data_IF_759656371252
#
_entry.id   IF_759656371252
#
_cell.length_a   1.000
_cell.length_b   1.000
_cell.length_c   1.000
_cell.angle_alpha   90.00
_cell.angle_beta   90.00
_cell.angle_gamma   90.00
#
_symmetry.space_group_name_H-M   'P 1'
#
loop_
_entity.id
_entity.type
_entity.pdbx_description
1 polymer ?
#
# COMPACT_ATOMS: atom_id res chain seq x y z
N UNK A 1 22.37 8.71 -3.25
CA UNK A 1 20.86 8.76 -2.28
C UNK A 1 19.87 9.41 -2.92
N UNK A 2 18.87 8.62 -2.91
CA UNK A 2 17.28 8.85 -3.00
C UNK A 2 16.76 9.80 -2.50
N UNK A 3 15.82 10.71 -3.09
CA UNK A 3 15.21 12.03 -2.39
C UNK A 3 14.39 11.47 -1.12
N UNK A 4 13.75 10.36 -1.79
CA UNK A 4 13.06 9.19 -0.35
C UNK A 4 13.46 8.96 1.04
N UNK A 5 15.03 8.79 0.31
CA UNK A 5 16.13 7.94 1.96
C UNK A 5 16.44 9.44 2.82
N UNK A 6 16.64 11.03 1.91
CA UNK A 6 16.61 12.00 2.90
C UNK A 6 15.85 12.71 3.55
N UNK A 7 14.13 11.95 2.70
CA UNK A 7 13.21 12.90 3.76
C UNK A 7 12.69 12.05 5.16
N UNK A 8 13.17 10.37 4.54
CA UNK A 8 12.73 9.52 5.76
C UNK A 8 13.56 9.90 6.67
N UNK A 9 14.87 9.88 6.66
CA UNK A 9 15.73 10.27 7.75
C UNK A 9 15.79 11.57 8.26
N UNK A 10 15.57 12.71 7.75
CA UNK A 10 14.78 13.68 8.39
C UNK A 10 13.71 13.31 8.93
N UNK A 11 12.79 12.90 8.75
CA UNK A 11 11.60 12.34 9.63
C UNK A 11 11.98 11.90 10.89
N UNK A 12 12.58 10.67 10.38
CA UNK A 12 12.95 9.89 11.69
C UNK A 12 14.30 10.69 12.94
N UNK A 13 14.76 11.67 12.24
CA UNK A 13 15.50 12.69 13.05
C UNK A 13 14.72 14.05 13.45
N UNK A 14 13.41 14.26 13.00
CA UNK A 14 12.57 15.04 13.56
C UNK A 14 13.16 16.62 13.03
N UNK A 15 13.81 16.56 12.00
CA UNK A 15 14.81 17.54 11.45
C UNK A 15 14.04 18.94 10.97
N UNK A 16 14.47 20.04 11.81
CA UNK A 16 14.00 21.64 12.17
C UNK A 16 13.20 22.00 10.58
N UNK A 17 14.11 21.20 9.63
CA UNK A 17 13.92 21.89 7.86
C UNK A 17 12.57 21.16 7.85
N UNK A 18 12.00 20.62 8.26
CA UNK A 18 10.52 19.58 7.68
C UNK A 18 9.38 20.59 7.60
N UNK A 19 9.39 21.95 8.82
CA UNK A 19 8.39 22.76 8.95
C UNK A 19 7.66 23.35 7.38
N UNK A 20 9.03 23.59 7.03
CA UNK A 20 9.16 24.26 5.59
C UNK A 20 8.35 23.43 4.55
N UNK A 21 8.00 22.33 4.90
CA UNK A 21 7.07 21.16 3.98
C UNK A 21 5.83 21.25 4.66
N UNK A 22 5.29 22.28 5.93
CA UNK A 22 4.21 22.01 6.62
C UNK A 22 2.98 22.62 5.73
N UNK A 23 3.11 23.85 4.66
CA UNK A 23 2.01 24.13 3.77
C UNK A 23 1.26 23.43 2.62
N UNK A 24 2.80 22.40 2.63
CA UNK A 24 2.39 21.27 0.98
C UNK A 24 1.67 20.12 2.01
N UNK A 25 2.15 19.71 3.22
CA UNK A 25 1.38 19.00 3.95
C UNK A 25 -0.06 19.11 4.61
N UNK A 26 -0.55 20.60 4.49
CA UNK A 26 -1.83 21.02 4.59
C UNK A 26 -2.84 20.75 3.81
N UNK A 27 -2.05 21.25 2.28
CA UNK A 27 -2.51 20.71 1.23
C UNK A 27 -3.06 19.51 0.46
N UNK A 28 -1.93 18.58 0.79
CA UNK A 28 -2.22 17.36 0.97
C UNK A 28 -3.68 16.77 1.81
N UNK A 29 -3.22 17.31 3.01
CA UNK A 29 -4.17 17.33 4.07
C UNK A 29 -6.10 17.27 3.56
N UNK A 30 -6.02 18.66 3.11
CA UNK A 30 -7.24 18.82 2.21
C UNK A 30 -7.39 18.28 1.24
N UNK A 31 -6.79 18.22 0.39
CA UNK A 31 -7.36 16.93 -0.99
C UNK A 31 -7.84 15.32 -0.24
N UNK A 32 -6.39 14.79 0.94
CA UNK A 32 -7.25 13.80 1.33
C UNK A 32 -8.57 13.42 1.74
N UNK A 33 -8.89 14.59 2.71
CA UNK A 33 -9.83 15.21 2.97
C UNK A 33 -11.15 14.75 2.21
N UNK A 34 -11.20 15.73 0.99
CA UNK A 34 -12.36 15.87 0.15
C UNK A 34 -12.13 14.15 -0.32
N UNK A 35 -10.93 13.65 -0.96
CA UNK A 35 -11.14 12.92 -1.19
C UNK A 35 -12.03 11.64 -0.65
N UNK A 36 -11.94 11.45 0.62
CA UNK A 36 -12.69 10.66 1.35
C UNK A 36 -13.94 11.11 1.58
N UNK A 37 -14.20 12.22 1.56
CA UNK A 37 -15.62 12.75 1.81
C UNK A 37 -16.20 11.92 0.68
N UNK A 38 -15.57 12.31 -0.88
CA UNK A 38 -16.07 12.05 -1.76
C UNK A 38 -16.59 10.22 -2.15
N UNK A 39 -15.78 9.59 -0.96
CA UNK A 39 -15.76 7.95 -1.13
C UNK A 39 -17.04 7.88 -0.38
N UNK A 40 -17.08 8.80 1.05
CA UNK A 40 -18.37 8.81 1.85
C UNK A 40 -19.62 8.70 1.63
N UNK A 41 -20.03 10.31 0.38
CA UNK A 41 -21.05 10.47 0.31
C UNK A 41 -21.60 9.46 -1.07
N UNK A 42 -20.81 8.74 -1.48
CA UNK A 42 -21.28 7.81 -2.67
C UNK A 42 -20.79 8.88 -4.46
N UNK A 43 -20.34 9.66 -4.29
CA UNK A 43 -19.58 10.49 -5.90
C UNK A 43 -18.38 10.11 -6.77
N UNK A 44 -17.66 8.91 -5.80
CA UNK A 44 -16.89 8.27 -6.25
C UNK A 44 -16.82 6.46 -6.42
N UNK A 45 -17.08 6.19 -7.17
CA UNK A 45 -17.26 4.39 -7.08
C UNK A 45 -16.62 3.27 -6.30
N UNK A 46 -16.99 2.56 -5.95
CA UNK A 46 -16.27 2.00 -4.87
C UNK A 46 -16.72 0.44 -5.26
N UNK A 47 -16.09 -0.43 -5.76
CA UNK A 47 -16.15 -1.87 -5.90
C UNK A 47 -16.75 -2.62 -4.61
N UNK A 48 -17.41 -3.73 -4.53
CA UNK A 48 -17.86 -4.30 -3.67
C UNK A 48 -17.80 -5.98 -4.07
N UNK A 49 -16.93 -6.51 -3.44
CA UNK A 49 -16.22 -7.80 -4.18
C UNK A 49 -17.69 -9.16 -3.44
N UNK A 50 -17.70 -9.41 -3.91
CA UNK A 50 -18.87 -10.77 -3.71
C UNK A 50 -18.50 -12.22 -2.75
N UNK A 51 -17.05 -11.81 -2.06
CA UNK A 51 -16.29 -12.21 -1.12
C UNK A 51 -15.78 -11.63 -0.31
N UNK A 52 -15.57 -12.12 1.49
CA UNK A 52 -15.08 -11.49 2.32
C UNK A 52 -13.23 -10.82 1.86
N UNK A 53 -13.32 -9.40 2.05
CA UNK A 53 -12.30 -8.91 1.63
C UNK A 53 -11.66 -7.92 2.88
N UNK A 54 -10.09 -8.16 2.90
CA UNK A 54 -9.57 -7.91 3.93
C UNK A 54 -8.19 -7.04 3.33
N UNK A 55 -8.37 -5.76 3.64
CA UNK A 55 -7.39 -4.46 3.07
C UNK A 55 -6.45 -4.57 4.13
N UNK A 56 -4.94 -5.31 3.83
CA UNK A 56 -3.09 -4.41 4.72
C UNK A 56 -3.05 -3.92 4.01
N UNK A 57 -3.27 -2.27 5.22
CA UNK A 57 -2.32 -1.39 4.80
C UNK A 57 -1.64 -0.68 5.94
N UNK A 58 -0.72 0.20 5.74
CA UNK A 58 -0.17 1.28 6.98
C UNK A 58 -0.04 2.50 6.22
N UNK A 59 0.02 3.04 7.68
CA UNK A 59 -0.48 4.43 7.22
C UNK A 59 1.04 5.36 7.36
N UNK A 60 2.41 4.73 7.56
CA UNK A 60 3.97 5.30 7.50
C UNK A 60 4.39 4.70 6.40
N UNK A 61 4.84 5.74 6.01
CA UNK A 61 6.05 5.22 4.56
C UNK A 61 7.04 4.32 5.05
N UNK A 62 7.70 3.68 4.65
CA UNK A 62 8.73 2.19 4.93
C UNK A 62 8.44 1.15 5.39
N UNK A 63 9.07 0.13 5.43
CA UNK A 63 9.68 -0.91 5.88
C UNK A 63 8.38 -1.54 7.01
N UNK A 64 7.22 -1.45 6.78
CA UNK A 64 5.95 -1.75 8.12
C UNK A 64 5.73 -2.65 8.53
N UNK A 65 6.67 -3.95 8.02
CA UNK A 65 6.21 -5.62 8.32
C UNK A 65 4.96 -5.78 7.93
N UNK A 66 4.56 -5.59 7.09
CA UNK A 66 3.29 -5.46 6.15
C UNK A 66 3.03 -7.13 5.91
N UNK A 67 4.37 -7.26 5.40
CA UNK A 67 4.97 -9.15 4.17
C UNK A 67 5.02 -9.84 5.58
N UNK A 68 6.01 -9.62 6.28
CA UNK A 68 5.81 -10.78 7.94
C UNK A 68 4.24 -11.09 7.99
N UNK A 69 3.57 -9.76 8.39
CA UNK A 69 2.45 -9.77 9.22
C UNK A 69 0.97 -10.46 7.58
N UNK A 70 1.56 -10.51 6.91
CA UNK A 70 0.27 -10.90 5.46
C UNK A 70 0.66 -12.60 5.91
N UNK A 71 2.09 -13.13 5.40
CA UNK A 71 2.80 -14.43 5.55
C UNK A 71 2.01 -14.96 6.36
N UNK A 72 1.99 -14.21 7.82
CA UNK A 72 1.74 -15.11 8.90
C UNK A 72 0.00 -15.42 8.91
N UNK A 73 -0.60 -14.11 8.81
CA UNK A 73 -2.09 -14.22 8.26
C UNK A 73 -2.57 -15.25 7.68
N UNK A 74 -2.19 -14.91 6.28
CA UNK A 74 -2.26 -16.54 5.23
C UNK A 74 -2.09 -18.03 5.59
N UNK A 75 -1.00 -18.03 6.78
CA UNK A 75 -0.74 -19.59 6.78
C UNK A 75 -1.59 -19.34 8.29
N UNK A 76 -2.09 -19.01 8.84
CA UNK A 76 -3.49 -18.90 10.20
C UNK A 76 -4.23 -19.18 9.38
N UNK A 77 -4.70 -18.56 8.70
CA UNK A 77 -6.16 -18.87 7.96
C UNK A 77 -6.35 -20.17 6.95
N UNK A 78 -5.17 -20.90 6.61
CA UNK A 78 -4.81 -21.89 5.59
C UNK A 78 -5.15 -22.91 6.98
N UNK A 79 -4.51 -23.08 7.88
CA UNK A 79 -4.65 -23.70 8.88
C UNK A 79 -6.13 -24.37 9.35
N UNK A 80 -7.15 -23.23 8.78
CA UNK A 80 -8.43 -23.29 9.98
C UNK A 80 -9.06 -23.75 8.49
N UNK A 81 -8.52 -24.17 7.75
CA UNK A 81 -9.37 -24.42 6.11
C UNK A 81 -9.90 -23.54 4.96
N UNK A 82 -9.25 -22.42 5.32
CA UNK A 82 -10.00 -20.98 4.52
C UNK A 82 -8.77 -21.36 3.52
N UNK A 83 -9.60 -21.04 2.09
CA UNK A 83 -8.70 -20.92 0.80
C UNK A 83 -8.88 -18.87 0.76
N UNK A 84 -7.55 -18.84 0.53
CA UNK A 84 -6.64 -16.95 0.71
C UNK A 84 -6.54 -16.97 -0.49
N UNK A 85 -6.98 -15.87 -1.34
CA UNK A 85 -6.21 -15.12 -2.18
C UNK A 85 -5.85 -13.99 -1.70
N UNK A 86 -4.08 -13.50 -2.50
CA UNK A 86 -3.38 -12.56 -2.14
C UNK A 86 -3.59 -11.55 -3.33
N UNK A 87 -3.89 -10.33 -3.02
CA UNK A 87 -3.97 -9.27 -4.05
C UNK A 87 -2.52 -8.58 -3.85
N UNK A 88 -1.71 -8.58 -4.31
CA UNK A 88 -0.47 -7.12 -4.41
C UNK A 88 -0.18 -6.49 -5.24
N UNK A 89 0.04 -5.17 -5.69
CA UNK A 89 0.51 -3.87 -6.23
C UNK A 89 1.21 -4.40 -7.48
N UNK A 90 2.24 -5.02 -7.29
CA UNK A 90 3.24 -5.91 -8.36
C UNK A 90 4.33 -4.18 -8.51
N UNK A 91 4.76 -3.93 -7.40
CA UNK A 91 5.54 -2.49 -7.77
C UNK A 91 6.74 -3.21 -8.09
N UNK A 92 7.15 -2.03 -8.93
CA UNK A 92 8.55 -2.37 -9.66
C UNK A 92 8.29 -3.23 -11.01
N UNK A 93 6.85 -4.13 -11.17
CA UNK A 93 6.67 -4.70 -12.18
C UNK A 93 5.97 -4.12 -13.70
N UNK A 94 6.39 -4.92 -14.93
CA UNK A 94 5.69 -4.14 -15.93
C UNK A 94 4.32 -4.03 -15.62
N UNK A 95 3.26 -2.85 -15.80
CA UNK A 95 2.67 -2.68 -15.82
C UNK A 95 1.46 -2.89 -16.98
N UNK A 96 1.97 -3.29 -18.05
CA UNK A 96 1.34 -3.43 -19.33
C UNK A 96 0.98 -4.82 -19.43
N UNK A 97 1.83 -5.53 -18.20
CA UNK A 97 1.22 -7.00 -17.98
C UNK A 97 0.08 -7.88 -17.19
N UNK A 98 -0.12 -6.55 -16.20
CA UNK A 98 -1.43 -6.72 -15.13
C UNK A 98 -2.27 -6.36 -15.89
N UNK A 99 -3.38 -7.62 -15.33
CA UNK A 99 -3.30 -8.07 -13.99
C UNK A 99 -2.69 -9.63 -14.17
N UNK A 100 -1.32 -10.07 -13.44
CA UNK A 100 -0.68 -11.32 -13.80
C UNK A 100 -1.29 -12.30 -12.90
N UNK A 101 -1.02 -13.75 -12.66
CA UNK A 101 -1.04 -14.45 -11.59
C UNK A 101 0.51 -14.53 -10.99
N UNK A 102 0.87 -14.53 -10.53
CA UNK A 102 2.36 -15.07 -9.80
C UNK A 102 2.29 -16.23 -9.49
N UNK A 103 3.36 -16.87 -9.55
CA UNK A 103 3.22 -18.46 -9.29
C UNK A 103 4.96 -18.27 -9.18
N UNK A 104 5.53 -19.71 -8.68
CA UNK A 104 6.79 -19.67 -8.53
C UNK A 104 7.95 -19.82 -9.73
N UNK A 105 7.41 -19.63 -10.76
CA UNK A 105 8.46 -19.58 -12.10
C UNK A 105 7.96 -17.45 -12.64
N UNK A 106 6.88 -17.09 -11.77
CA UNK A 106 7.14 -15.50 -12.52
C UNK A 106 8.54 -14.80 -11.81
N UNK A 107 9.03 -13.73 -13.49
CA UNK A 107 10.03 -13.15 -12.90
C UNK A 107 9.72 -11.55 -12.35
N UNK A 108 10.72 -11.28 -11.51
CA UNK A 108 10.27 -9.87 -10.86
C UNK A 108 9.72 -8.55 -11.52
N UNK A 109 10.66 -9.19 -13.13
CA UNK A 109 10.57 -7.72 -13.63
C UNK A 109 9.32 -7.49 -14.39
N UNK A 110 8.45 -8.81 -14.14
CA UNK A 110 7.08 -8.84 -14.93
C UNK A 110 6.09 -8.59 -13.40
N UNK A 111 6.37 -9.14 -12.26
CA UNK A 111 5.53 -9.57 -11.77
C UNK A 111 5.58 -8.16 -10.21
N UNK A 112 6.42 -7.83 -10.66
CA UNK A 112 7.29 -6.67 -9.80
C UNK A 112 7.91 -7.73 -8.32
N UNK A 113 8.65 -7.25 -7.51
CA UNK A 113 9.17 -7.31 -6.67
C UNK A 113 8.74 -7.79 -4.85
#
# INVERSE_FOLDING_TARGET
>A
MSIETIITNAWQRKAAWLWLLLPISWLYGLITLLRRHAYKVGLLSSYRAPIPVMVIGNISVGGSGKTPLIIALVNHLQKRGIKVGVISRGYGGDTSQMPALVNATSLPNVVGD
#
